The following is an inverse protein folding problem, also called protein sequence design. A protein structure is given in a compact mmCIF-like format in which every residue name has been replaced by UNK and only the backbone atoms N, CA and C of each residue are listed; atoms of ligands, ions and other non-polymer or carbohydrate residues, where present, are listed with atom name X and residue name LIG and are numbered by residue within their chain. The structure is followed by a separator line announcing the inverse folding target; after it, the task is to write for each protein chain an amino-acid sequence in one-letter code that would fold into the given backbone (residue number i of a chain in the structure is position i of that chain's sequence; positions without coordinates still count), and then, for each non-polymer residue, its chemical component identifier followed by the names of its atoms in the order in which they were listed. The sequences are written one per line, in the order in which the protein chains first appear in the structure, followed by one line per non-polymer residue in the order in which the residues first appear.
data_IF_218927167766
#
_entry.id   IF_218927167766
#
_cell.length_a   1.000
_cell.length_b   1.000
_cell.length_c   1.000
_cell.angle_alpha   90.00
_cell.angle_beta   90.00
_cell.angle_gamma   90.00
#
_symmetry.space_group_name_H-M   'P 1'
#
loop_
_entity.id
_entity.type
_entity.pdbx_description
1 polymer ?
#
# COMPACT_ATOMS: atom_id res chain seq x y z
N UNK A 1 -31.81 17.89 -11.40
CA UNK A 1 -32.88 17.30 -11.82
C UNK A 1 -32.07 15.64 -11.44
N UNK A 2 -32.46 14.99 -10.36
CA UNK A 2 -32.07 13.37 -9.45
C UNK A 2 -32.89 12.71 -10.70
N UNK A 3 -32.21 11.88 -11.68
CA UNK A 3 -32.87 10.56 -12.23
C UNK A 3 -31.77 10.19 -12.78
N UNK A 4 -30.80 8.78 -12.35
CA UNK A 4 -29.87 8.39 -12.98
C UNK A 4 -28.89 8.00 -12.49
N UNK A 5 -28.45 8.03 -11.43
CA UNK A 5 -27.07 7.97 -11.15
C UNK A 5 -26.83 6.16 -10.23
N UNK A 6 -28.38 5.94 -9.78
CA UNK A 6 -28.90 4.83 -8.74
C UNK A 6 -28.81 3.28 -10.17
N UNK A 7 -29.62 3.79 -10.97
CA UNK A 7 -29.93 2.53 -11.76
C UNK A 7 -28.86 2.32 -12.49
N UNK A 8 -27.78 2.87 -12.96
CA UNK A 8 -26.53 2.73 -13.99
C UNK A 8 -25.56 1.56 -13.16
N UNK A 9 -25.20 1.51 -12.06
CA UNK A 9 -24.40 0.62 -11.63
C UNK A 9 -24.84 -0.65 -11.92
N UNK A 10 -26.22 -1.08 -11.70
CA UNK A 10 -26.36 -2.60 -11.92
C UNK A 10 -26.02 -3.42 -13.31
N UNK A 11 -26.12 -2.57 -14.24
CA UNK A 11 -26.19 -2.55 -15.53
C UNK A 11 -24.78 -2.89 -16.11
N UNK A 12 -23.91 -1.68 -15.98
CA UNK A 12 -22.35 -1.58 -16.34
C UNK A 12 -21.81 -2.93 -15.76
N UNK A 13 -22.36 -3.48 -14.61
CA UNK A 13 -21.24 -4.15 -13.56
C UNK A 13 -21.16 -5.80 -14.76
N UNK A 14 -22.22 -6.03 -15.47
CA UNK A 14 -22.45 -7.10 -16.50
C UNK A 14 -21.43 -7.47 -17.84
N UNK A 15 -21.17 -6.49 -18.39
CA UNK A 15 -20.73 -5.89 -19.49
C UNK A 15 -18.89 -5.57 -19.87
N UNK A 16 -18.36 -5.24 -18.36
CA UNK A 16 -17.27 -5.17 -18.47
C UNK A 16 -16.48 -3.73 -19.34
N UNK A 17 -17.04 -2.94 -19.79
CA UNK A 17 -16.91 -1.69 -20.34
C UNK A 17 -18.17 -0.70 -19.91
N UNK A 18 -17.26 0.87 -19.42
CA UNK A 18 -18.15 1.92 -18.99
C UNK A 18 -18.15 2.34 -20.28
N UNK A 19 -19.30 3.70 -20.70
CA UNK A 19 -19.74 4.45 -21.75
C UNK A 19 -18.14 5.26 -21.42
N UNK A 20 -17.21 5.57 -22.59
CA UNK A 20 -16.26 6.53 -23.18
C UNK A 20 -14.93 5.41 -23.00
N UNK A 21 -14.73 3.93 -22.67
CA UNK A 21 -13.98 3.25 -23.18
C UNK A 21 -13.02 2.66 -21.99
N UNK A 22 -13.40 3.20 -20.33
CA UNK A 22 -13.07 3.67 -19.20
C UNK A 22 -13.32 1.91 -18.50
N UNK A 23 -12.27 1.05 -18.01
CA UNK A 23 -12.62 0.09 -17.46
C UNK A 23 -13.43 -0.44 -16.35
N UNK A 24 -13.73 -1.35 -15.52
CA UNK A 24 -14.47 -1.44 -14.20
C UNK A 24 -13.32 -1.22 -13.46
N UNK A 25 -12.04 -1.10 -13.32
CA UNK A 25 -10.72 -0.76 -12.85
C UNK A 25 -11.18 0.51 -12.59
N UNK A 26 -10.78 1.22 -13.64
CA UNK A 26 -10.79 2.92 -13.60
C UNK A 26 -11.58 3.46 -12.94
N UNK A 27 -13.02 2.42 -12.91
CA UNK A 27 -14.09 3.05 -11.64
C UNK A 27 -13.59 3.20 -10.50
N UNK A 28 -13.22 1.96 -10.61
CA UNK A 28 -12.85 1.68 -8.92
C UNK A 28 -11.97 2.63 -8.67
N UNK A 29 -10.57 2.68 -9.12
CA UNK A 29 -9.34 3.67 -8.82
C UNK A 29 -10.45 5.15 -8.82
N UNK A 30 -11.12 5.51 -9.54
CA UNK A 30 -11.75 6.77 -8.72
C UNK A 30 -12.26 6.80 -7.84
N UNK A 31 -12.87 5.80 -7.40
CA UNK A 31 -13.77 5.73 -6.13
C UNK A 31 -13.36 5.15 -4.87
N UNK A 32 -11.88 4.98 -4.82
CA UNK A 32 -11.20 4.61 -4.10
C UNK A 32 -11.28 4.84 -2.56
N UNK A 33 -11.42 4.67 -1.47
CA UNK A 33 -11.50 5.65 -0.38
C UNK A 33 -10.13 6.48 -0.12
N UNK A 34 -10.32 7.73 0.71
CA UNK A 34 -9.13 8.54 0.48
C UNK A 34 -8.07 7.99 1.43
N UNK A 35 -8.69 7.40 2.70
CA UNK A 35 -7.21 6.72 3.97
C UNK A 35 -7.02 5.47 3.22
N UNK A 36 -5.87 5.04 2.92
CA UNK A 36 -5.46 3.70 2.60
C UNK A 36 -5.88 2.39 3.91
N UNK A 37 -6.35 1.76 3.83
CA UNK A 37 -6.56 0.64 4.30
C UNK A 37 -5.44 0.17 5.61
N UNK A 38 -5.79 -0.63 6.76
CA UNK A 38 -4.34 -0.84 7.19
C UNK A 38 -3.70 -2.15 6.97
N UNK A 39 -4.70 -3.07 6.18
CA UNK A 39 -4.10 -4.08 5.20
C UNK A 39 -2.88 -3.82 3.83
N UNK A 40 -3.16 -2.45 3.36
CA UNK A 40 -2.72 -1.95 2.37
C UNK A 40 -0.95 -2.05 2.83
N UNK A 41 0.12 -2.59 1.50
CA UNK A 41 1.41 -2.55 2.01
C UNK A 41 2.33 -1.54 0.53
N UNK A 42 2.28 -0.62 0.24
CA UNK A 42 2.81 0.11 -0.54
C UNK A 42 4.14 -1.03 -1.82
N UNK A 43 4.54 -1.34 -2.40
CA UNK A 43 5.63 -1.56 -3.23
C UNK A 43 6.58 -0.39 -3.55
N UNK A 44 7.72 -1.01 -2.89
CA UNK A 44 8.65 0.10 -2.31
C UNK A 44 10.12 -0.75 -2.00
N UNK A 45 11.51 -0.37 -2.03
CA UNK A 45 12.33 -0.84 -1.36
C UNK A 45 12.18 -0.85 -0.08
N UNK A 46 13.02 -2.21 0.80
CA UNK A 46 12.97 -2.21 1.48
C UNK A 46 13.26 -1.12 2.78
N UNK A 47 13.20 -0.76 4.12
CA UNK A 47 13.46 -0.22 5.01
C UNK A 47 15.29 -0.05 4.95
N UNK A 48 16.10 1.05 4.90
CA UNK A 48 17.09 1.14 5.10
C UNK A 48 17.71 0.61 6.99
N UNK A 49 18.34 -0.64 7.14
CA UNK A 49 18.71 -0.79 8.28
C UNK A 49 19.38 0.43 9.48
N UNK A 50 19.16 0.29 10.43
CA UNK A 50 19.50 1.32 11.45
C UNK A 50 20.76 1.03 11.27
N UNK A 51 21.76 2.28 11.22
CA UNK A 51 22.88 2.06 11.87
C UNK A 51 23.51 3.01 13.30
N UNK A 52 24.07 2.62 14.16
CA UNK A 52 24.41 2.99 15.26
C UNK A 52 26.04 3.13 15.51
N UNK A 53 26.11 4.67 15.86
CA UNK A 53 27.75 4.99 15.97
C UNK A 53 28.20 4.95 17.46
N UNK A 54 28.99 4.21 17.95
CA UNK A 54 29.42 4.23 19.04
C UNK A 54 30.57 5.00 19.56
N UNK A 55 30.78 5.90 20.70
CA UNK A 55 32.13 6.66 21.31
C UNK A 55 33.35 5.54 20.77
N UNK A 56 33.39 4.82 20.80
CA UNK A 56 34.65 4.39 20.56
C UNK A 56 34.96 4.04 19.05
N UNK A 57 33.80 4.72 17.99
CA UNK A 57 34.08 4.79 16.71
C UNK A 57 33.50 3.63 15.77
N UNK A 58 32.83 2.73 16.60
CA UNK A 58 32.40 1.72 15.79
C UNK A 58 31.40 1.69 15.44
N UNK A 59 30.43 1.07 13.96
CA UNK A 59 29.40 1.09 13.69
C UNK A 59 28.54 -0.33 14.11
N UNK A 60 26.89 0.08 14.76
CA UNK A 60 26.54 -1.22 15.14
C UNK A 60 25.27 -1.20 13.69
N UNK A 61 24.76 -2.40 13.71
CA UNK A 61 23.48 -2.74 13.43
C UNK A 61 21.82 -2.71 14.16
N UNK A 62 22.73 -2.86 15.42
CA UNK A 62 21.70 -2.67 16.85
C UNK A 62 21.93 -2.11 18.17
N UNK A 63 21.52 -1.74 18.93
CA UNK A 63 21.50 -1.20 19.75
C UNK A 63 21.73 -2.31 20.86
N UNK A 64 21.41 -3.43 20.56
CA UNK A 64 21.86 -4.57 21.75
C UNK A 64 23.21 -4.90 21.22
N UNK A 65 23.99 -4.74 20.27
CA UNK A 65 25.61 -5.10 19.50
C UNK A 65 26.41 -3.90 20.07
N UNK A 66 26.08 -2.94 19.88
CA UNK A 66 26.47 -1.64 20.80
C UNK A 66 26.52 -1.65 22.18
N UNK A 67 25.49 -2.24 22.66
CA UNK A 67 25.67 -2.13 24.19
C UNK A 67 26.48 -3.19 24.53
N UNK A 68 26.34 -4.07 24.26
CA UNK A 68 27.86 -5.50 24.54
C UNK A 68 28.82 -5.19 24.18
N UNK A 69 29.37 -4.04 23.07
CA UNK A 69 30.02 -3.77 22.92
C UNK A 69 31.42 -2.78 24.01
N UNK A 70 30.18 -2.31 25.21
CA UNK A 70 31.36 -1.50 26.12
C UNK A 70 30.73 0.29 25.53
N UNK A 71 29.92 0.41 24.29
CA UNK A 71 29.66 2.14 24.63
C UNK A 71 28.36 2.14 25.32
N UNK A 72 29.27 3.62 25.73
CA UNK A 72 28.32 4.43 27.17
C UNK A 72 27.30 5.41 26.19
N UNK A 73 27.86 5.79 24.80
CA UNK A 73 27.01 6.34 23.96
C UNK A 73 26.78 6.23 22.90
N UNK A 74 25.84 5.63 21.99
CA UNK A 74 25.41 5.46 20.68
C UNK A 74 24.75 6.83 19.94
N UNK A 75 24.94 7.33 18.80
CA UNK A 75 24.27 8.13 17.85
C UNK A 75 23.26 7.10 16.58
N UNK A 76 22.64 7.41 16.27
CA UNK A 76 21.93 7.05 14.81
C UNK A 76 22.59 7.88 13.75
N UNK A 77 23.39 7.24 13.03
CA UNK A 77 24.14 7.36 11.92
C UNK A 77 22.89 8.33 10.71
N UNK A 78 22.21 7.13 10.04
CA UNK A 78 21.75 7.58 9.25
C UNK A 78 19.79 7.77 9.46
N UNK A 79 19.84 8.48 10.53
CA UNK A 79 18.49 9.26 10.64
C UNK A 79 17.84 9.72 9.40
N UNK A 80 18.44 10.22 8.67
CA UNK A 80 17.96 11.02 7.37
C UNK A 80 17.53 9.97 6.46
N UNK A 81 18.21 9.05 6.09
CA UNK A 81 18.32 8.24 5.66
C UNK A 81 16.64 7.25 5.74
N UNK A 82 16.93 7.11 6.63
CA UNK A 82 15.48 6.12 7.91
C UNK A 82 14.11 6.98 7.45
N UNK A 83 14.40 8.64 7.83
CA UNK A 83 13.32 9.37 7.82
C UNK A 83 13.01 9.82 6.65
N UNK A 84 13.92 9.64 5.21
CA UNK A 84 12.95 10.36 3.69
C UNK A 84 12.59 8.95 3.30
N UNK A 85 13.24 7.38 3.91
CA UNK A 85 12.14 6.41 3.26
C UNK A 85 10.76 6.27 3.91
N UNK A 86 10.52 6.58 5.35
CA UNK A 86 9.70 6.83 6.08
C UNK A 86 8.60 7.76 5.52
N UNK A 87 8.98 8.76 4.93
CA UNK A 87 8.55 9.62 4.39
C UNK A 87 8.05 9.75 2.64
N UNK A 88 9.00 9.24 1.70
CA UNK A 88 8.66 7.95 0.68
C UNK A 88 7.87 6.65 0.90
N UNK A 89 7.47 6.21 1.78
CA UNK A 89 6.71 4.83 2.26
C UNK A 89 5.25 5.91 2.16
N UNK A 90 5.25 6.88 2.88
CA UNK A 90 3.98 7.39 3.43
C UNK A 90 3.41 7.76 2.01
N UNK A 91 4.16 8.58 1.22
CA UNK A 91 3.46 8.94 -0.04
C UNK A 91 3.46 7.54 -1.07
N UNK A 92 3.90 6.94 -0.79
CA UNK A 92 3.95 5.72 -2.19
C UNK A 92 2.61 5.05 -1.33
N UNK A 93 2.29 4.80 -0.51
CA UNK A 93 1.00 4.59 0.25
C UNK A 93 -0.40 5.08 0.17
N UNK A 94 -0.31 6.61 -0.16
CA UNK A 94 -1.25 7.37 -0.81
C UNK A 94 -1.64 7.14 -2.32
N UNK A 95 -0.28 7.11 -2.93
CA UNK A 95 0.14 6.81 -4.71
C UNK A 95 -0.90 5.56 -4.89
N UNK A 96 -0.28 4.15 -4.22
CA UNK A 96 -0.40 3.32 -5.15
C UNK A 96 -2.13 2.25 -4.33
N UNK A 97 -2.41 3.07 -3.01
CA UNK A 97 -3.56 2.41 -2.50
C UNK A 97 -5.14 2.52 -3.73
N UNK A 98 -5.34 3.73 -4.42
CA UNK A 98 -6.19 3.73 -5.45
C UNK A 98 -6.48 2.71 -6.34
N UNK A 99 -5.20 1.68 -6.80
CA UNK A 99 -4.93 0.73 -7.40
C UNK A 99 -5.03 -0.60 -6.77
N UNK A 100 -4.42 -0.58 -5.96
CA UNK A 100 -4.49 -1.93 -4.82
C UNK A 100 -5.95 -2.31 -4.32
N UNK A 101 -7.09 -1.22 -4.19
CA UNK A 101 -8.14 -1.22 -3.98
C UNK A 101 -9.30 -1.63 -4.74
N UNK A 102 -8.78 -1.00 -6.56
CA UNK A 102 -9.90 -1.53 -7.77
C UNK A 102 -9.50 -2.96 -7.73
N UNK A 103 -7.99 -3.30 -7.49
CA UNK A 103 -7.78 -4.66 -7.97
C UNK A 103 -7.70 -5.50 -6.73
N UNK A 104 -8.01 -5.68 -5.65
CA UNK A 104 -9.12 -6.20 -4.58
C UNK A 104 -10.71 -6.20 -4.68
N UNK A 105 -11.37 -5.13 -4.96
CA UNK A 105 -12.28 -5.67 -5.53
C UNK A 105 -12.98 -6.27 -6.57
N UNK A 106 -11.87 -6.06 -7.20
CA UNK A 106 -12.06 -7.20 -8.80
C UNK A 106 -11.71 -8.78 -8.68
N UNK A 107 -10.90 -8.91 -7.39
CA UNK A 107 -10.36 -10.19 -7.50
C UNK A 107 -11.27 -10.97 -6.41
N UNK A 108 -12.15 -9.91 -5.30
CA UNK A 108 -13.26 -10.27 -4.57
C UNK A 108 -14.38 -11.27 -5.11
N UNK A 109 -14.65 -9.90 -6.61
CA UNK A 109 -15.70 -10.81 -7.09
C UNK A 109 -15.61 -11.42 -7.63
N UNK A 110 -14.26 -11.94 -8.94
CA UNK A 110 -14.06 -13.05 -9.68
C UNK A 110 -13.68 -14.13 -8.60
N UNK A 111 -13.35 -14.22 -7.30
CA UNK A 111 -13.53 -14.80 -6.39
C UNK A 111 -15.14 -15.49 -6.42
N UNK A 112 -15.58 -14.31 -6.06
CA UNK A 112 -17.80 -14.97 -5.60
C UNK A 112 -18.29 -15.38 -7.23
N UNK A 113 -17.73 -15.35 -8.22
CA UNK A 113 -18.10 -15.99 -9.41
C UNK A 113 -17.71 -17.02 -9.70
N UNK A 114 -16.43 -17.45 -9.46
CA UNK A 114 -15.89 -18.89 -9.24
C UNK A 114 -16.53 -19.72 -8.57
N UNK A 115 -16.73 -19.31 -7.04
CA UNK A 115 -17.78 -20.31 -6.18
C UNK A 115 -19.08 -20.07 -6.35
N UNK A 116 -19.59 -19.49 -7.77
CA UNK A 116 -20.71 -19.84 -8.45
C UNK A 116 -20.42 -20.86 -9.31
N UNK A 117 -19.59 -20.86 -9.52
CA UNK A 117 -19.60 -22.12 -11.02
C UNK A 117 -19.25 -23.77 -10.67
N UNK A 118 -20.52 -24.17 -10.42
CA UNK A 118 -20.73 -25.58 -10.29
C UNK A 118 -20.14 -26.80 -9.44
N UNK A 119 -20.98 -28.00 -9.48
CA UNK A 119 -22.35 -28.36 -10.08
C UNK A 119 -23.70 -29.55 -9.61
N UNK A 120 -24.39 -29.50 -10.61
CA UNK A 120 -25.47 -30.57 -10.70
C UNK A 120 -26.06 -31.64 -9.01
#
# INVERSE_FOLDING_TARGET
MNIDDDIYVPRLLAEGHLPEGRTLRDYFIAHAPAEPQGWFQPRMPEEPLKKFGGDNGVEYSTFREAKEAGSNSFTQLNVEETENWKREFDKQRYVQWPLAWADAILEARRAATAGKKTPT
#
